data_IF_526301309924
#
_entry.id   IF_526301309924
#
_cell.length_a   1.000
_cell.length_b   1.000
_cell.length_c   1.000
_cell.angle_alpha   90.00
_cell.angle_beta   90.00
_cell.angle_gamma   90.00
#
_symmetry.space_group_name_H-M   'P 1'
#
loop_
_entity.id
_entity.type
_entity.pdbx_description
1 polymer ?
#
# COMPACT_ATOMS: atom_id res chain seq x y z
N UNK A 1 3.41 1.20 -30.71
CA UNK A 1 2.59 1.43 -28.74
C UNK A 1 2.23 0.88 -27.95
N UNK A 2 3.10 0.00 -27.63
CA UNK A 2 1.99 -1.25 -27.01
C UNK A 2 2.69 -1.87 -25.88
N UNK A 3 3.02 -0.99 -24.64
CA UNK A 3 3.64 -1.97 -22.93
C UNK A 3 2.86 -1.34 -22.01
N UNK A 4 1.57 -1.35 -21.77
CA UNK A 4 0.95 -1.58 -20.40
C UNK A 4 0.58 -2.87 -20.06
N UNK A 5 1.58 -3.89 -19.73
CA UNK A 5 1.01 -5.19 -19.20
C UNK A 5 0.72 -4.82 -17.43
N UNK A 6 -1.21 -5.12 -17.06
CA UNK A 6 -1.60 -4.79 -16.01
C UNK A 6 -1.16 -5.97 -14.88
N UNK A 7 -0.47 -5.72 -13.96
CA UNK A 7 0.06 -7.09 -13.26
C UNK A 7 -1.13 -6.87 -12.03
N UNK A 8 -1.73 -7.91 -12.17
CA UNK A 8 -2.69 -8.18 -10.76
C UNK A 8 -2.04 -8.69 -9.89
N UNK A 9 -1.12 -7.96 -8.47
CA UNK A 9 -1.01 -8.59 -8.04
C UNK A 9 -1.91 -9.12 -6.91
N UNK A 10 -1.88 -10.62 -6.62
CA UNK A 10 -2.64 -10.78 -5.28
C UNK A 10 -1.72 -10.32 -4.26
N UNK A 11 -2.60 -9.94 -3.30
CA UNK A 11 -1.91 -9.65 -1.70
C UNK A 11 -2.68 -10.23 -0.93
N UNK A 12 -1.64 -11.14 -0.13
CA UNK A 12 -1.82 -11.90 0.40
C UNK A 12 -2.51 -11.19 1.95
N UNK A 13 -3.64 -12.49 2.32
CA UNK A 13 -4.82 -11.46 3.32
C UNK A 13 -3.43 -11.09 4.52
N UNK A 14 -4.35 -9.85 5.04
CA UNK A 14 -3.57 -9.56 5.92
C UNK A 14 -2.53 -8.09 5.55
N UNK A 15 -1.54 -7.98 5.59
CA UNK A 15 -0.43 -7.16 5.92
C UNK A 15 0.73 -7.27 5.08
N UNK A 16 1.41 -6.37 4.19
CA UNK A 16 2.20 -6.48 3.13
C UNK A 16 3.39 -5.10 3.43
N UNK A 17 4.66 -5.48 3.00
CA UNK A 17 5.46 -4.42 2.94
C UNK A 17 6.42 -4.43 1.51
N UNK A 18 7.17 -3.28 1.36
CA UNK A 18 8.10 -2.78 -0.20
C UNK A 18 8.61 -2.50 0.22
N UNK A 19 10.09 -2.85 -0.39
CA UNK A 19 11.60 -2.35 0.03
C UNK A 19 12.60 -2.53 0.48
N UNK A 20 13.60 -2.40 0.83
CA UNK A 20 14.59 -2.50 1.85
C UNK A 20 14.18 -2.43 2.77
N UNK A 21 14.45 -3.25 4.17
CA UNK A 21 13.74 -3.36 5.24
C UNK A 21 12.23 -4.29 4.91
N UNK A 22 11.74 -4.71 4.10
CA UNK A 22 10.80 -5.35 4.30
C UNK A 22 10.49 -6.51 4.89
N UNK A 23 11.46 -7.61 4.75
CA UNK A 23 11.45 -8.42 5.73
C UNK A 23 11.70 -8.22 7.51
N UNK A 24 12.19 -7.83 7.60
CA UNK A 24 11.69 -7.11 8.75
C UNK A 24 10.80 -6.40 9.66
N UNK A 25 10.21 -5.89 8.62
CA UNK A 25 8.69 -5.21 8.77
C UNK A 25 7.42 -6.48 8.88
N UNK A 26 7.49 -7.20 7.31
CA UNK A 26 6.72 -8.64 7.95
C UNK A 26 6.94 -8.98 9.22
N UNK A 27 8.24 -9.62 9.64
CA UNK A 27 8.10 -10.39 11.11
C UNK A 27 7.63 -9.40 11.72
N UNK A 28 7.99 -8.14 12.16
CA UNK A 28 7.40 -7.48 13.04
C UNK A 28 5.96 -7.51 12.88
N UNK A 29 5.06 -7.25 11.58
CA UNK A 29 3.86 -7.32 11.90
C UNK A 29 2.93 -8.80 12.34
N UNK A 30 4.22 -9.98 11.68
CA UNK A 30 3.45 -11.11 11.94
C UNK A 30 3.45 -10.81 13.39
N UNK A 31 4.25 -10.14 14.29
CA UNK A 31 4.72 -10.34 15.69
C UNK A 31 3.69 -9.93 16.45
N UNK A 32 2.89 -9.12 15.68
CA UNK A 32 1.68 -7.88 16.23
C UNK A 32 1.80 -6.19 16.14
N UNK A 33 3.20 -6.39 15.57
CA UNK A 33 3.74 -4.55 15.53
C UNK A 33 2.61 -3.83 14.49
N UNK A 34 1.91 -2.62 14.65
CA UNK A 34 1.46 -2.45 13.91
C UNK A 34 2.52 -1.50 12.50
N UNK A 35 2.00 -0.84 11.88
CA UNK A 35 2.62 -0.35 10.10
C UNK A 35 3.77 0.60 10.77
N UNK A 36 3.43 1.68 11.58
CA UNK A 36 4.21 2.12 12.21
C UNK A 36 5.71 1.93 12.71
N UNK A 37 5.43 0.86 13.94
CA UNK A 37 6.55 0.52 14.86
C UNK A 37 6.93 -0.77 14.01
N UNK A 38 6.74 -1.10 12.38
CA UNK A 38 7.17 -2.31 11.92
C UNK A 38 8.68 -1.72 11.00
N UNK A 39 8.18 -0.02 10.69
CA UNK A 39 8.92 0.91 9.52
C UNK A 39 10.07 1.24 10.76
N UNK A 40 9.77 1.56 12.36
CA UNK A 40 10.90 1.91 13.35
C UNK A 40 11.39 0.79 13.68
N UNK A 41 11.24 -0.30 13.43
CA UNK A 41 11.83 -1.68 13.91
C UNK A 41 12.85 -1.60 12.22
N UNK A 42 12.27 -2.21 11.25
CA UNK A 42 13.29 -1.83 9.79
C UNK A 42 14.32 -0.80 10.12
N UNK A 43 13.90 0.19 10.65
CA UNK A 43 14.88 1.24 10.11
C UNK A 43 16.30 1.20 11.22
N UNK A 44 15.99 -0.30 12.36
CA UNK A 44 17.16 -0.18 13.43
C UNK A 44 18.38 -1.41 13.03
N UNK A 45 17.47 -1.76 11.63
CA UNK A 45 18.29 -3.11 11.34
C UNK A 45 19.27 -3.14 9.71
N UNK A 46 17.95 -2.45 8.76
CA UNK A 46 18.20 -2.19 7.63
C UNK A 46 18.67 -1.07 7.41
N UNK A 47 19.88 -1.21 7.23
CA UNK A 47 21.13 0.50 6.99
C UNK A 47 20.60 1.56 5.79
N UNK A 48 19.83 0.74 5.44
CA UNK A 48 19.16 1.90 4.00
C UNK A 48 17.80 2.28 4.45
N UNK A 49 17.26 1.59 5.73
CA UNK A 49 15.91 2.40 5.95
C UNK A 49 15.90 3.47 7.10
N UNK A 50 15.52 4.37 7.60
CA UNK A 50 15.82 5.39 8.05
C UNK A 50 14.71 6.65 7.87
N UNK A 51 14.96 7.60 8.46
CA UNK A 51 14.47 9.11 8.32
C UNK A 51 13.16 9.53 9.03
N UNK A 52 12.58 9.97 8.72
CA UNK A 52 10.77 10.85 8.96
C UNK A 52 10.12 9.90 8.92
N UNK A 53 9.46 8.67 9.14
CA UNK A 53 8.45 7.70 9.56
C UNK A 53 7.16 8.77 9.08
N UNK A 54 6.42 8.66 7.93
CA UNK A 54 5.13 9.00 7.19
C UNK A 54 4.16 7.86 7.36
N UNK A 55 2.78 8.31 8.32
CA UNK A 55 1.57 7.42 7.91
C UNK A 55 -0.08 7.60 7.63
N UNK A 56 -0.39 7.09 6.99
CA UNK A 56 -1.83 7.02 6.34
C UNK A 56 -2.55 6.29 6.41
N UNK A 57 -3.53 6.66 6.83
CA UNK A 57 -5.18 5.74 7.66
C UNK A 57 -5.70 6.17 6.18
N UNK A 58 -6.51 5.27 5.61
CA UNK A 58 -7.49 5.39 4.43
C UNK A 58 -8.14 4.64 4.87
N UNK A 59 -9.64 5.83 5.11
CA UNK A 59 -11.06 5.55 5.61
C UNK A 59 -12.32 4.60 4.56
N UNK A 60 -11.50 5.11 3.40
CA UNK A 60 -12.47 4.44 2.05
C UNK A 60 -11.35 3.48 1.37
N UNK A 61 -10.78 2.39 2.02
CA UNK A 61 -10.52 0.75 1.06
C UNK A 61 -11.97 0.65 1.04
N UNK A 62 -11.88 0.32 -0.65
CA UNK A 62 -12.78 -0.44 -1.19
C UNK A 62 -11.65 -0.65 -2.73
N UNK A 63 -12.47 -1.58 -3.31
CA UNK A 63 -11.83 -1.70 -4.73
C UNK A 63 -11.91 -0.46 -5.80
N UNK A 64 -10.86 -0.27 -6.16
CA UNK A 64 -10.84 1.07 -7.00
C UNK A 64 -11.84 0.17 -8.77
N UNK A 65 -13.14 0.01 -8.01
CA UNK A 65 -13.76 0.03 -9.33
C UNK A 65 -14.09 1.50 -10.05
N UNK A 66 -13.23 1.23 -11.04
CA UNK A 66 -12.67 2.39 -12.19
C UNK A 66 -14.31 3.05 -12.78
N UNK A 67 -14.70 3.82 -11.87
CA UNK A 67 -16.42 4.31 -11.97
C UNK A 67 -16.10 5.03 -13.49
N UNK A 68 -16.68 4.22 -14.42
CA UNK A 68 -17.09 4.72 -16.24
C UNK A 68 -18.51 5.35 -15.99
N UNK A 69 -17.98 6.61 -15.70
CA UNK A 69 -19.42 7.28 -15.48
C UNK A 69 -19.57 6.98 -17.51
N UNK A 70 -21.38 6.82 -17.15
CA UNK A 70 -21.95 6.35 -18.51
C UNK A 70 -21.72 8.58 -18.79
N UNK A 71 -22.01 8.07 -20.46
CA UNK A 71 -22.11 9.67 -21.17
C UNK A 71 -23.60 10.91 -20.27
N UNK A 72 -24.42 9.84 -19.84
CA UNK A 72 -25.76 10.11 -19.73
C UNK A 72 -25.60 10.80 -17.83
N UNK A 73 -24.24 10.32 -17.13
CA UNK A 73 -24.23 10.69 -15.74
C UNK A 73 -23.58 12.16 -15.66
N UNK A 74 -22.09 12.08 -16.95
CA UNK A 74 -21.86 13.14 -17.23
C UNK A 74 -22.59 14.67 -17.33
N UNK A 75 -23.31 14.35 -18.19
CA UNK A 75 -24.91 15.56 -18.55
C UNK A 75 -25.46 16.08 -17.42
N UNK A 76 -26.03 14.91 -16.62
CA UNK A 76 -26.19 15.32 -14.91
C UNK A 76 -25.95 16.40 -14.25
N UNK A 77 -24.98 16.56 -14.28
CA UNK A 77 -23.56 17.27 -13.41
C UNK A 77 -23.37 18.86 -14.15
N UNK A 78 -23.53 19.16 -15.07
CA UNK A 78 -23.96 20.29 -15.82
C UNK A 78 -25.04 21.32 -15.30
#
# INVERSE_FOLDING_TARGET
NRFFQKYHVEMPDGFYAIGWGSSYAMAAMDMGADAKKAVQISAKYDAYTGGKIKTMKVKNWGPLVEKTLTSSQIRKKV
#
